data_IF_751343370716
#
_entry.id   IF_751343370716
#
_cell.length_a   1.000
_cell.length_b   1.000
_cell.length_c   1.000
_cell.angle_alpha   90.00
_cell.angle_beta   90.00
_cell.angle_gamma   90.00
#
_symmetry.space_group_name_H-M   'P 1'
#
loop_
_entity.id
_entity.type
_entity.pdbx_description
1 polymer ?
#
# COMPACT_ATOMS: atom_id res chain seq x y z
N UNK A 1 -5.07 -6.96 -8.11
CA UNK A 1 -4.22 -6.81 -8.83
C UNK A 1 -3.03 -6.31 -8.43
N UNK A 2 -1.93 -6.06 -8.54
CA UNK A 2 -0.30 -5.90 -8.48
C UNK A 2 -0.60 -4.54 -9.74
N UNK A 3 0.15 -3.66 -9.65
CA UNK A 3 0.22 -2.43 -10.68
C UNK A 3 1.62 -2.04 -10.04
N UNK A 4 2.34 -2.08 -11.15
CA UNK A 4 4.02 -1.48 -10.55
C UNK A 4 3.39 0.51 -10.71
N UNK A 5 5.40 0.72 -10.36
CA UNK A 5 5.24 1.89 -10.08
C UNK A 5 5.20 2.56 -11.53
N UNK A 6 4.42 4.00 -11.04
CA UNK A 6 4.37 4.98 -12.05
C UNK A 6 4.29 6.41 -11.69
N UNK A 7 5.59 6.70 -10.90
CA UNK A 7 5.84 8.24 -10.73
C UNK A 7 5.54 8.91 -11.94
N UNK A 8 5.44 10.26 -11.47
CA UNK A 8 5.48 11.26 -12.76
C UNK A 8 6.79 11.82 -12.74
N UNK A 9 7.10 11.67 -14.28
CA UNK A 9 8.52 12.58 -14.25
C UNK A 9 8.79 14.02 -13.71
N UNK A 10 10.26 13.70 -13.56
CA UNK A 10 10.94 15.04 -12.34
C UNK A 10 10.07 15.22 -11.47
N UNK A 11 9.83 13.84 -10.70
CA UNK A 11 9.33 13.93 -9.11
C UNK A 11 10.35 13.28 -8.28
N UNK A 12 11.57 12.92 -8.92
CA UNK A 12 12.38 12.35 -8.53
C UNK A 12 12.90 11.47 -7.64
N UNK A 13 13.40 10.74 -6.74
CA UNK A 13 13.24 9.32 -6.06
C UNK A 13 12.00 9.27 -5.13
N UNK A 14 11.50 8.19 -5.92
CA UNK A 14 10.07 7.42 -4.78
C UNK A 14 10.51 6.20 -4.07
N UNK A 15 10.20 6.54 -2.93
CA UNK A 15 9.75 5.35 -1.92
C UNK A 15 8.74 3.95 -2.39
N UNK A 16 8.81 3.06 -2.77
CA UNK A 16 7.85 1.85 -2.84
C UNK A 16 8.13 1.31 -1.81
N UNK A 17 7.12 1.25 -0.81
CA UNK A 17 6.94 0.34 0.74
C UNK A 17 6.24 -1.19 1.09
N UNK A 18 6.69 -1.84 0.62
CA UNK A 18 6.12 -3.62 0.95
C UNK A 18 5.78 -3.52 2.48
N UNK A 19 4.64 -3.53 3.07
CA UNK A 19 4.16 -4.05 3.94
C UNK A 19 3.75 -5.23 4.41
N UNK A 20 3.98 -6.29 5.35
CA UNK A 20 3.54 -7.28 5.44
C UNK A 20 2.91 -7.64 7.18
N UNK A 21 1.71 -7.98 7.13
CA UNK A 21 1.10 -7.75 8.29
C UNK A 21 0.63 -9.17 8.47
N UNK A 22 0.24 -9.41 9.74
CA UNK A 22 -0.32 -10.67 10.32
C UNK A 22 -1.44 -10.53 11.04
N UNK A 23 -3.16 -11.00 10.72
CA UNK A 23 -4.30 -10.83 10.96
C UNK A 23 -4.57 -12.22 11.61
N UNK A 24 -5.48 -12.23 12.54
CA UNK A 24 -6.39 -12.87 13.37
C UNK A 24 -7.16 -13.02 12.70
N UNK A 25 -8.29 -12.34 12.11
CA UNK A 25 -8.80 -12.33 11.32
C UNK A 25 -9.21 -12.44 9.74
N UNK A 26 -10.24 -13.01 9.23
CA UNK A 26 -10.64 -12.63 7.38
C UNK A 26 -10.25 -11.02 7.14
N UNK A 27 -9.50 -10.83 6.27
CA UNK A 27 -9.56 -9.20 6.48
C UNK A 27 -10.22 -8.97 5.22
N UNK A 28 -11.14 -7.65 5.89
CA UNK A 28 -12.11 -7.45 5.18
C UNK A 28 -11.68 -6.67 3.57
N UNK A 29 -11.98 -7.23 2.10
CA UNK A 29 -11.37 -6.87 1.17
C UNK A 29 -12.61 -5.85 0.71
N UNK A 30 -12.88 -5.10 1.19
CA UNK A 30 -13.75 -3.67 0.71
C UNK A 30 -12.71 -2.25 0.57
N UNK A 31 -12.49 -2.11 -0.41
CA UNK A 31 -11.59 -0.98 -1.36
C UNK A 31 -10.27 -2.04 -1.21
N UNK A 32 -10.17 -2.83 -1.93
CA UNK A 32 -9.19 -3.21 -2.68
C UNK A 32 -8.92 -3.24 -4.33
N UNK A 33 -10.50 -3.25 -5.12
CA UNK A 33 -10.30 -2.91 -6.01
C UNK A 33 -10.18 -1.52 -6.30
N UNK A 34 -9.18 -0.80 -6.13
CA UNK A 34 -9.08 1.16 -6.64
C UNK A 34 -8.74 0.91 -8.00
N UNK A 35 -9.80 1.92 -8.60
CA UNK A 35 -9.23 2.95 -9.94
C UNK A 35 -8.17 3.28 -9.22
N UNK A 36 -7.05 3.96 -10.41
CA UNK A 36 -5.79 4.89 -10.08
C UNK A 36 -6.22 5.61 -9.70
N UNK A 37 -7.66 6.75 -9.44
CA UNK A 37 -7.78 7.67 -8.78
C UNK A 37 -7.49 7.04 -6.95
N UNK A 38 -8.50 6.26 -6.75
CA UNK A 38 -8.29 5.99 -5.22
C UNK A 38 -7.29 5.16 -4.38
N UNK A 39 -6.45 5.07 -5.61
CA UNK A 39 -5.07 4.26 -4.96
C UNK A 39 -4.10 5.23 -4.44
N UNK A 40 -4.28 6.82 -4.86
CA UNK A 40 -3.91 7.79 -4.41
C UNK A 40 -3.53 8.42 -3.32
N UNK A 41 -4.82 7.78 -2.44
CA UNK A 41 -4.98 8.47 -1.18
C UNK A 41 -5.28 7.06 -0.19
N UNK A 42 -5.16 5.75 -0.16
CA UNK A 42 -5.56 4.81 0.24
C UNK A 42 -4.58 5.38 2.17
N UNK A 43 -6.09 5.30 2.52
CA UNK A 43 -6.13 5.00 4.31
C UNK A 43 -5.54 4.22 5.06
N UNK A 44 -4.03 3.79 4.92
CA UNK A 44 -3.65 2.69 5.63
C UNK A 44 -4.13 2.42 6.97
N UNK A 45 -3.82 3.84 7.67
CA UNK A 45 -3.49 3.27 9.08
C UNK A 45 -4.89 2.74 9.81
N UNK A 46 -6.12 3.86 8.67
CA UNK A 46 -7.38 3.35 8.77
C UNK A 46 -7.68 1.87 8.80
N UNK A 47 -6.92 1.63 7.60
CA UNK A 47 -7.58 -0.18 7.00
C UNK A 47 -6.59 -0.84 8.11
N UNK A 48 -5.44 -0.85 8.48
CA UNK A 48 -4.88 -1.05 9.98
C UNK A 48 -5.57 -1.54 10.93
N UNK A 49 -6.51 -0.69 11.25
CA UNK A 49 -6.72 -0.40 12.48
C UNK A 49 -8.52 -1.29 12.57
N UNK A 50 -9.18 -1.01 11.52
CA UNK A 50 -10.24 -1.84 11.10
C UNK A 50 -10.09 -3.25 10.94
N UNK A 51 -9.25 -3.72 10.80
CA UNK A 51 -8.79 -4.91 10.17
C UNK A 51 -8.01 -5.60 11.37
N UNK A 52 -7.45 -4.74 12.62
CA UNK A 52 -6.91 -5.77 13.71
C UNK A 52 -5.09 -6.09 13.46
N UNK A 53 -4.91 -5.45 12.32
CA UNK A 53 -3.45 -5.43 11.76
C UNK A 53 -2.08 -5.33 12.38
N UNK A 54 -1.62 -6.13 12.36
CA UNK A 54 -0.07 -6.38 13.26
C UNK A 54 1.16 -6.53 12.68
N UNK A 55 1.89 -5.60 11.95
CA UNK A 55 2.81 -5.29 11.32
C UNK A 55 4.18 -6.51 11.77
N UNK A 56 4.16 -6.79 10.45
CA UNK A 56 5.26 -7.93 11.73
C UNK A 56 7.31 -8.05 10.19
N UNK A 57 6.83 -7.20 8.95
CA UNK A 57 8.04 -7.39 8.36
C UNK A 57 7.70 -5.94 7.37
N UNK A 58 8.61 -5.22 7.06
CA UNK A 58 8.80 -4.62 5.77
C UNK A 58 10.09 -4.44 4.91
N UNK A 59 9.62 -4.30 3.90
CA UNK A 59 10.55 -4.06 2.87
C UNK A 59 10.64 -2.74 1.77
N UNK A 60 11.31 -2.39 1.18
CA UNK A 60 11.41 -0.97 -0.05
C UNK A 60 12.64 -1.13 -0.94
N UNK A 61 11.95 -0.57 -2.34
CA UNK A 61 13.07 -0.10 -3.12
C UNK A 61 13.10 1.28 -3.25
N UNK A 62 13.34 1.57 -4.17
CA UNK A 62 13.27 3.19 -4.69
C UNK A 62 13.78 3.07 -6.24
N UNK A 63 12.72 4.09 -6.81
CA UNK A 63 13.38 4.51 -8.35
C UNK A 63 13.07 6.01 -8.55
N UNK A 64 13.88 6.11 -9.27
CA UNK A 64 13.93 7.57 -10.07
C UNK A 64 12.90 7.86 -10.98
N UNK A 65 11.87 8.71 -11.11
CA UNK A 65 11.07 9.50 -11.90
C UNK A 65 11.76 10.66 -12.75
#
# INVERSE_FOLDING_TARGET
>A
DYMGPGPRAGTGKHRYIYLLYQSIEKVKQENIFLDIPQRRKFPLEKFVCDNHLQLIDLTFFTLHA
#
